data_IF_647039207072
#
_entry.id   IF_647039207072
#
_cell.length_a   1.000
_cell.length_b   1.000
_cell.length_c   1.000
_cell.angle_alpha   90.00
_cell.angle_beta   90.00
_cell.angle_gamma   90.00
#
_symmetry.space_group_name_H-M   'P 1'
#
loop_
_entity.id
_entity.type
_entity.pdbx_description
1 polymer ?
#
# COMPACT_ATOMS: atom_id res chain seq x y z
N UNK A 1 9.50 20.17 -32.78
CA UNK A 1 8.77 19.80 -31.22
C UNK A 1 8.10 19.08 -30.63
N UNK A 2 8.06 17.41 -31.11
CA UNK A 2 7.09 16.14 -31.41
C UNK A 2 7.68 15.51 -30.54
N UNK A 3 9.39 15.40 -29.85
CA UNK A 3 10.42 14.52 -29.47
C UNK A 3 9.90 14.20 -27.77
N UNK A 4 9.75 15.14 -27.22
CA UNK A 4 9.57 15.52 -25.74
C UNK A 4 8.00 14.46 -25.23
N UNK A 5 6.70 14.79 -25.94
CA UNK A 5 5.44 14.41 -25.57
C UNK A 5 5.69 12.99 -25.93
N UNK A 6 6.28 12.39 -26.69
CA UNK A 6 6.22 10.79 -27.30
C UNK A 6 7.34 10.29 -26.03
N UNK A 7 8.29 10.59 -25.30
CA UNK A 7 8.97 10.16 -24.35
C UNK A 7 8.35 10.48 -22.99
N UNK A 8 7.14 11.11 -22.77
CA UNK A 8 6.78 10.75 -21.46
C UNK A 8 5.23 9.94 -21.46
N UNK A 9 4.86 9.76 -22.60
CA UNK A 9 3.67 8.63 -23.06
C UNK A 9 4.48 7.40 -22.99
N UNK A 10 5.67 6.85 -23.44
CA UNK A 10 6.37 5.87 -22.98
C UNK A 10 6.41 5.57 -21.52
N UNK A 11 6.87 6.71 -20.82
CA UNK A 11 7.58 7.20 -19.52
C UNK A 11 6.17 6.55 -18.61
N UNK A 12 5.34 6.61 -19.07
CA UNK A 12 3.86 6.71 -18.01
C UNK A 12 2.98 5.23 -17.69
N UNK A 13 3.18 4.61 -18.53
CA UNK A 13 3.07 2.46 -18.36
C UNK A 13 4.11 2.58 -16.83
N UNK A 14 5.26 2.53 -17.41
CA UNK A 14 6.70 2.20 -16.29
C UNK A 14 6.25 2.70 -14.81
N UNK A 15 5.92 3.97 -14.86
CA UNK A 15 5.49 5.08 -13.61
C UNK A 15 4.73 4.61 -12.96
N UNK A 16 3.37 3.86 -13.39
CA UNK A 16 2.22 3.40 -13.09
C UNK A 16 2.64 1.97 -12.51
N UNK A 17 3.14 1.42 -13.16
CA UNK A 17 3.52 -0.15 -12.25
C UNK A 17 4.47 -0.24 -11.39
N UNK A 18 5.75 1.05 -11.87
CA UNK A 18 6.53 0.86 -10.37
C UNK A 18 5.25 1.67 -8.82
N UNK A 19 4.27 2.39 -9.03
CA UNK A 19 3.83 3.21 -8.11
C UNK A 19 2.91 1.72 -7.95
N UNK A 20 2.65 0.61 -8.34
CA UNK A 20 1.87 -0.21 -8.09
C UNK A 20 2.78 -1.18 -7.44
N UNK A 21 4.05 -1.42 -7.66
CA UNK A 21 4.38 -2.16 -6.70
C UNK A 21 5.12 -2.09 -5.46
N UNK A 22 5.07 -0.27 -5.53
CA UNK A 22 5.24 0.04 -4.25
C UNK A 22 3.87 -0.33 -2.87
N UNK A 23 2.79 -0.57 -3.74
CA UNK A 23 1.51 -0.87 -2.82
C UNK A 23 1.28 -2.04 -2.28
N UNK A 24 1.39 -3.10 -3.88
CA UNK A 24 0.98 -4.54 -3.80
C UNK A 24 1.97 -5.37 -4.98
N UNK A 25 1.79 -6.42 -4.32
CA UNK A 25 2.45 -7.52 -5.12
C UNK A 25 2.06 -8.67 -6.16
N UNK A 26 1.96 -8.70 -7.25
CA UNK A 26 1.31 -9.72 -8.14
C UNK A 26 2.13 -10.43 -8.75
N UNK A 27 3.12 -10.60 -8.35
CA UNK A 27 4.53 -11.69 -9.10
C UNK A 27 3.77 -13.09 -8.98
N UNK A 28 2.94 -13.16 -7.90
CA UNK A 28 2.72 -14.71 -7.26
C UNK A 28 1.51 -15.05 -7.70
N UNK A 29 0.64 -16.19 -7.80
CA UNK A 29 -0.64 -16.18 -7.87
C UNK A 29 -1.90 -15.49 -6.39
N UNK A 30 -0.23 -15.36 -5.77
CA UNK A 30 -1.09 -14.81 -4.37
C UNK A 30 -0.92 -13.09 -4.25
N UNK A 31 -1.58 -12.41 -3.88
CA UNK A 31 -1.21 -10.81 -3.96
C UNK A 31 -1.13 -10.38 -2.13
N UNK A 32 0.25 -9.70 -1.80
CA UNK A 32 0.54 -9.31 -1.04
C UNK A 32 0.10 -7.75 -0.81
N UNK A 33 -0.30 -7.05 0.02
CA UNK A 33 -0.88 -5.61 0.28
C UNK A 33 0.46 -5.48 1.10
N UNK A 34 1.00 -3.79 0.74
CA UNK A 34 1.01 -3.06 2.05
C UNK A 34 0.27 -2.48 2.69
N UNK A 35 -0.04 -2.31 4.12
CA UNK A 35 -1.36 -1.91 4.76
C UNK A 35 -0.53 -0.76 5.89
N UNK A 36 -1.55 -0.09 6.56
CA UNK A 36 -1.64 1.26 7.44
C UNK A 36 -2.47 0.62 8.53
N UNK A 37 -2.34 1.44 9.55
CA UNK A 37 -3.10 1.12 10.67
C UNK A 37 -3.67 2.36 11.20
N UNK A 38 -4.77 3.07 10.59
CA UNK A 38 -5.22 4.73 11.31
C UNK A 38 -5.02 4.40 12.65
N UNK A 39 -5.51 3.55 13.16
CA UNK A 39 -5.31 3.81 14.76
C UNK A 39 -4.00 4.09 15.08
N UNK A 40 -3.02 3.83 14.51
CA UNK A 40 -2.02 4.18 14.97
C UNK A 40 -1.18 5.53 14.74
N UNK A 41 -2.03 6.40 13.48
CA UNK A 41 -1.80 7.24 13.26
C UNK A 41 -2.57 8.09 14.18
N UNK A 42 -3.44 8.33 14.60
CA UNK A 42 -4.03 8.48 15.86
C UNK A 42 -3.25 8.47 17.11
N UNK A 43 -3.09 7.25 17.50
CA UNK A 43 -2.20 7.13 19.20
C UNK A 43 -0.93 7.81 18.56
N UNK A 44 0.13 8.12 17.62
CA UNK A 44 1.23 8.60 17.51
C UNK A 44 1.02 10.46 17.26
N UNK A 45 -0.17 10.89 17.21
CA UNK A 45 -0.76 12.68 17.00
C UNK A 45 -0.05 12.58 15.55
N UNK A 46 -0.30 11.73 14.58
CA UNK A 46 0.28 12.15 13.12
C UNK A 46 -0.19 13.69 12.77
N UNK A 47 1.13 14.22 12.17
CA UNK A 47 0.20 15.86 12.44
C UNK A 47 -0.11 16.01 10.77
N UNK A 48 -0.37 14.48 10.25
CA UNK A 48 -0.92 14.87 8.60
C UNK A 48 -2.47 14.16 9.33
N UNK A 49 -2.85 14.13 10.08
CA UNK A 49 -4.28 13.32 10.45
C UNK A 49 -5.19 14.44 10.27
N UNK A 50 -6.17 14.79 9.40
CA UNK A 50 -7.05 16.07 9.63
C UNK A 50 -8.51 15.06 10.15
N UNK A 51 -9.61 16.20 10.61
CA UNK A 51 -10.84 15.74 10.99
C UNK A 51 -11.69 16.87 10.28
N UNK A 52 -12.65 16.58 10.36
CA UNK A 52 -13.68 17.22 9.83
C UNK A 52 -15.30 16.36 10.78
N UNK A 53 -16.18 17.58 10.71
CA UNK A 53 -17.89 17.12 11.30
C UNK A 53 -18.72 17.04 10.34
N UNK A 54 -19.24 15.73 9.80
CA UNK A 54 -20.57 15.86 8.96
C UNK A 54 -21.43 15.33 10.10
N UNK A 55 -22.82 16.20 10.24
CA UNK A 55 -24.11 16.18 10.81
C UNK A 55 -23.25 15.78 12.27
N UNK A 56 -23.58 14.44 12.63
CA UNK A 56 -23.85 14.20 14.42
C UNK A 56 -22.47 13.31 14.28
N UNK A 57 -21.92 13.15 12.90
CA UNK A 57 -20.32 12.18 13.11
C UNK A 57 -18.38 13.27 12.57
N UNK A 58 -17.86 12.69 13.38
CA UNK A 58 -16.80 13.52 13.30
C UNK A 58 -15.93 12.33 12.40
N UNK A 59 -15.61 12.71 11.23
CA UNK A 59 -14.70 12.15 10.22
C UNK A 59 -13.22 12.46 10.62
N UNK A 60 -11.94 11.27 10.13
CA UNK A 60 -10.79 11.29 10.44
C UNK A 60 -9.98 10.71 9.29
N UNK A 61 -9.11 11.64 8.54
CA UNK A 61 -8.08 11.15 7.50
C UNK A 61 -6.55 11.41 7.41
N UNK A 62 -6.09 10.90 6.21
CA UNK A 62 -4.98 11.20 5.68
C UNK A 62 -4.78 12.73 4.99
N UNK A 63 -4.07 13.20 5.43
CA UNK A 63 -4.03 14.80 4.17
C UNK A 63 -3.25 14.09 2.96
N UNK A 64 -2.41 13.35 3.52
CA UNK A 64 -1.71 12.84 2.07
C UNK A 64 -2.41 11.31 1.86
N UNK A 65 -3.46 11.13 2.31
CA UNK A 65 -3.92 9.78 1.51
C UNK A 65 -3.18 8.76 1.37
N UNK A 66 -2.66 8.86 2.75
CA UNK A 66 -1.85 7.16 2.52
C UNK A 66 -2.96 5.94 2.49
N UNK A 67 -3.80 6.22 3.32
CA UNK A 67 -4.68 5.62 3.28
C UNK A 67 -6.00 6.81 2.58
N UNK A 68 -7.05 5.50 1.79
CA UNK A 68 -8.06 6.47 1.29
C UNK A 68 -9.43 6.60 2.02
N UNK A 69 -9.80 5.70 2.49
CA UNK A 69 -11.55 6.11 3.57
C UNK A 69 -10.90 7.08 4.68
N UNK A 70 -12.37 8.13 4.80
CA UNK A 70 -12.61 8.57 6.05
C UNK A 70 -13.26 7.93 7.24
N UNK A 71 -12.61 7.92 8.20
CA UNK A 71 -12.97 7.00 9.23
C UNK A 71 -13.88 7.67 10.12
N UNK A 72 -15.06 7.10 10.73
CA UNK A 72 -15.84 7.64 11.92
C UNK A 72 -14.89 8.01 12.95
N UNK A 73 -13.98 8.77 13.40
CA UNK A 73 -13.67 9.31 15.14
C UNK A 73 -14.27 8.26 16.09
N UNK A 74 -15.22 8.01 16.23
CA UNK A 74 -16.19 8.02 17.40
C UNK A 74 -16.07 6.15 17.38
N UNK A 75 -15.99 5.17 16.35
CA UNK A 75 -15.54 4.15 16.44
C UNK A 75 -14.40 3.57 17.49
N UNK A 76 -13.36 4.52 17.27
CA UNK A 76 -11.95 4.41 17.87
C UNK A 76 -12.33 4.87 19.41
N UNK A 77 -13.01 5.95 19.81
CA UNK A 77 -13.36 6.18 21.47
C UNK A 77 -13.84 5.89 22.38
N UNK A 78 -15.34 4.97 21.33
CA UNK A 78 -16.40 4.44 22.29
C UNK A 78 -16.65 2.91 22.10
N UNK A 79 -15.71 2.47 21.47
CA UNK A 79 -16.01 0.78 21.50
C UNK A 79 -14.53 0.31 22.51
N UNK A 80 -13.55 1.41 23.22
CA UNK A 80 -12.01 1.24 23.27
C UNK A 80 -12.22 0.60 24.67
N UNK A 81 -12.89 -0.20 25.56
CA UNK A 81 -12.76 -0.95 26.62
C UNK A 81 -12.87 -2.30 26.62
N UNK A 82 -14.17 -3.13 26.14
CA UNK A 82 -14.33 -4.11 26.48
C UNK A 82 -14.29 -5.51 25.66
N UNK A 83 -13.50 -5.58 24.30
CA UNK A 83 -14.37 -7.00 23.95
C UNK A 83 -12.35 -7.09 23.40
N UNK A 84 -11.59 -8.23 24.03
CA UNK A 84 -10.32 -9.18 23.95
C UNK A 84 -9.49 -8.69 22.83
N UNK A 85 -8.56 -7.42 23.32
CA UNK A 85 -7.42 -7.01 22.79
C UNK A 85 -7.55 -5.99 21.82
N UNK A 86 -7.53 -4.48 22.54
CA UNK A 86 -7.00 -3.32 21.93
C UNK A 86 -7.37 -3.16 20.64
N UNK A 87 -8.44 -3.61 19.90
CA UNK A 87 -8.54 -3.74 18.47
C UNK A 87 -8.55 -2.60 17.83
N UNK A 88 -7.74 -2.82 16.62
CA UNK A 88 -8.30 -0.82 15.63
C UNK A 88 -9.46 -1.61 15.05
N UNK A 89 -10.76 -0.75 15.38
CA UNK A 89 -12.21 -0.98 15.13
C UNK A 89 -12.47 -1.57 13.13
N UNK A 90 -11.27 -1.07 12.56
CA UNK A 90 -11.69 -0.90 10.93
C UNK A 90 -10.46 -1.71 10.61
N UNK A 91 -9.43 -2.45 11.05
CA UNK A 91 -8.11 -3.20 11.36
C UNK A 91 -7.14 -2.39 10.37
N UNK A 92 -6.12 -3.08 9.52
CA UNK A 92 -5.53 -2.05 8.69
C UNK A 92 -6.11 -2.03 7.52
N UNK A 93 -5.91 -0.91 7.03
CA UNK A 93 -6.17 -0.45 5.57
C UNK A 93 -4.84 -0.32 4.67
N UNK A 94 -5.85 -0.71 3.01
CA UNK A 94 -4.35 -1.07 2.28
C UNK A 94 -3.92 0.54 1.86
N UNK A 95 -2.53 0.50 1.31
CA UNK A 95 -2.11 1.73 1.51
C UNK A 95 -1.86 2.04 -0.23
N UNK A 96 -2.53 3.61 -0.18
CA UNK A 96 -3.12 4.34 -1.70
C UNK A 96 -2.08 4.94 -2.37
N UNK A 97 -1.36 5.61 -1.73
CA UNK A 97 -0.01 6.38 -2.11
C UNK A 97 0.93 6.28 -1.25
N UNK A 98 2.43 6.41 -1.92
CA UNK A 98 3.60 6.23 -1.20
C UNK A 98 3.16 6.27 0.30
N UNK A 99 3.90 5.75 1.04
CA UNK A 99 3.56 6.48 2.68
C UNK A 99 4.98 7.41 2.78
N UNK A 100 5.01 8.12 3.64
CA UNK A 100 5.87 8.99 4.57
C UNK A 100 6.80 8.35 5.40
N UNK A 101 8.00 8.47 5.31
CA UNK A 101 8.93 8.06 6.57
C UNK A 101 8.74 7.76 8.05
N UNK A 102 7.82 8.64 8.21
CA UNK A 102 7.30 8.05 9.81
C UNK A 102 6.05 7.31 9.72
N UNK A 103 5.41 7.05 8.85
CA UNK A 103 4.25 6.33 8.48
C UNK A 103 4.56 4.60 9.02
N UNK A 104 3.48 4.41 9.91
CA UNK A 104 4.27 2.96 10.22
C UNK A 104 3.16 2.16 9.37
N UNK A 105 3.91 1.63 8.28
CA UNK A 105 3.42 0.58 7.05
C UNK A 105 3.77 -0.82 7.51
N UNK A 106 3.43 -1.50 7.10
CA UNK A 106 3.66 -3.28 7.05
C UNK A 106 3.20 -4.14 5.85
N UNK A 107 4.27 -5.25 5.64
CA UNK A 107 3.34 -6.39 4.52
C UNK A 107 1.99 -6.92 5.02
N UNK A 108 1.15 -7.04 4.70
CA UNK A 108 0.26 -8.24 5.02
C UNK A 108 0.51 -9.14 3.71
N UNK A 109 0.61 -10.28 4.57
CA UNK A 109 0.57 -11.54 3.19
C UNK A 109 -0.28 -12.41 3.43
N UNK A 110 -0.39 -12.79 2.18
CA UNK A 110 -2.20 -13.57 1.79
C UNK A 110 -1.59 -14.88 2.88
N UNK A 111 -0.31 -15.62 2.93
CA UNK A 111 -0.09 -16.31 4.06
C UNK A 111 0.84 -16.40 4.81
N UNK A 112 0.68 -16.96 5.89
CA UNK A 112 2.10 -16.63 6.87
C UNK A 112 3.03 -17.87 6.36
N UNK A 113 4.39 -17.64 6.83
CA UNK A 113 5.40 -17.99 6.01
C UNK A 113 5.59 -19.53 6.54
N UNK A 114 4.27 -20.34 7.18
CA UNK A 114 4.57 -21.58 7.55
C UNK A 114 3.75 -22.41 6.75
N UNK A 115 2.92 -22.16 6.03
CA UNK A 115 2.27 -22.65 4.59
C UNK A 115 3.47 -22.56 3.85
N UNK A 116 3.86 -24.51 3.20
CA UNK A 116 4.86 -25.05 2.29
C UNK A 116 4.91 -24.14 1.14
N UNK A 117 4.34 -22.66 1.20
CA UNK A 117 4.13 -21.88 -0.20
C UNK A 117 5.50 -21.95 -0.65
N UNK A 118 6.19 -22.52 -2.02
CA UNK A 118 7.01 -21.95 -3.40
C UNK A 118 7.53 -20.52 -2.82
N UNK A 119 9.14 -20.66 -2.66
CA UNK A 119 9.65 -19.40 -2.10
C UNK A 119 9.63 -18.36 -2.55
N UNK A 120 8.85 -17.06 -2.03
CA UNK A 120 8.56 -16.39 -2.54
C UNK A 120 9.13 -15.24 -3.94
N UNK A 121 8.45 -15.38 -5.32
CA UNK A 121 8.86 -14.97 -6.16
C UNK A 121 9.88 -13.27 -6.71
N UNK A 122 8.93 -13.04 -5.37
CA UNK A 122 9.48 -11.16 -5.23
C UNK A 122 9.78 -10.87 -4.07
N UNK A 123 11.11 -11.37 -3.47
CA UNK A 123 11.36 -10.81 -2.22
C UNK A 123 11.81 -9.54 -1.75
N UNK A 124 12.18 -8.53 -3.02
CA UNK A 124 12.25 -7.60 -2.66
C UNK A 124 11.05 -6.32 -2.34
N UNK A 125 9.82 -7.37 -2.02
CA UNK A 125 8.95 -6.47 -2.17
C UNK A 125 8.86 -6.16 -0.23
N UNK A 126 9.55 -6.81 0.18
CA UNK A 126 9.41 -6.74 1.63
C UNK A 126 10.27 -5.30 2.24
N UNK A 127 11.21 -5.03 1.45
CA UNK A 127 11.98 -3.66 1.88
C UNK A 127 11.26 -2.29 2.11
N UNK A 128 11.25 -1.95 2.60
CA UNK A 128 10.89 -0.21 2.81
C UNK A 128 10.90 0.61 1.83
N UNK A 129 9.64 0.97 1.70
CA UNK A 129 9.11 2.05 0.60
C UNK A 129 9.54 3.17 0.43
N UNK A 130 10.23 3.58 1.39
CA UNK A 130 10.84 4.94 2.13
C UNK A 130 12.35 5.34 1.87
N UNK A 131 13.17 4.07 1.59
CA UNK A 131 14.52 3.80 1.74
C UNK A 131 14.82 4.38 -0.05
N UNK A 132 15.70 5.15 0.44
CA UNK A 132 15.97 6.27 -1.17
C UNK A 132 16.88 5.22 -2.05
N UNK A 133 16.73 4.22 -1.76
CA UNK A 133 17.36 2.95 -3.34
C UNK A 133 16.54 2.93 -3.85
N UNK A 134 15.62 4.15 -4.92
CA UNK A 134 15.33 3.81 -5.94
C UNK A 134 15.76 2.11 -6.86
N UNK A 135 16.61 1.87 -6.62
CA UNK A 135 17.05 0.43 -6.69
C UNK A 135 16.77 -0.89 -5.93
N UNK A 136 15.97 -0.71 -4.50
CA UNK A 136 16.40 -1.71 -3.84
C UNK A 136 14.72 -2.88 -4.25
N UNK A 137 13.82 -2.33 -4.59
CA UNK A 137 12.26 -2.96 -5.31
C UNK A 137 13.04 -3.97 -6.92
N UNK A 138 13.76 -5.07 -6.48
CA UNK A 138 14.35 -5.07 -8.24
C UNK A 138 12.91 -5.46 -8.67
N UNK A 139 12.50 -4.77 -10.21
CA UNK A 139 11.63 -5.12 -10.93
C UNK A 139 11.98 -6.84 -11.42
N UNK A 140 12.23 -7.37 -10.76
CA UNK A 140 12.27 -8.81 -11.51
C UNK A 140 10.72 -9.23 -12.01
N UNK A 141 10.20 -8.66 -12.99
CA UNK A 141 8.77 -8.59 -13.51
C UNK A 141 9.37 -9.17 -14.84
N UNK A 142 8.88 -10.41 -15.08
CA UNK A 142 9.13 -11.21 -15.96
C UNK A 142 8.42 -10.78 -17.01
N UNK A 143 9.30 -10.27 -18.34
CA UNK A 143 8.59 -9.59 -19.68
C UNK A 143 7.63 -10.18 -19.71
N UNK A 144 6.57 -9.61 -20.22
CA UNK A 144 5.35 -10.89 -20.62
C UNK A 144 5.41 -11.23 -22.15
N UNK A 145 5.37 -12.43 -21.82
CA UNK A 145 5.88 -13.26 -23.20
C UNK A 145 5.29 -12.86 -24.52
N UNK A 146 5.92 -12.63 -25.70
CA UNK A 146 5.17 -12.08 -26.85
C UNK A 146 4.97 -13.14 -27.48
N UNK A 147 4.10 -14.07 -27.24
CA UNK A 147 3.39 -15.07 -28.15
C UNK A 147 3.90 -14.48 -29.61
N UNK A 148 4.79 -14.57 -30.09
CA UNK A 148 5.04 -15.27 -32.03
C UNK A 148 3.96 -15.46 -32.35
N UNK A 149 3.69 -15.50 -33.58
CA UNK A 149 3.31 -16.02 -34.08
C UNK A 149 3.47 -17.57 -34.50
N UNK A 150 2.88 -18.69 -34.22
CA UNK A 150 3.24 -19.98 -34.22
C UNK A 150 2.96 -20.10 -36.36
N UNK A 151 4.24 -20.48 -36.84
CA UNK A 151 4.04 -20.67 -38.15
C UNK A 151 4.70 -22.43 -37.84
N UNK A 152 3.56 -22.92 -38.53
CA UNK A 152 4.03 -23.81 -39.92
C UNK A 152 2.30 -24.39 -40.41
#
# INVERSE_FOLDING_TARGET
>A
MESIDNKLDAATPWRNRRRRLRLECRECEVVCERVVSPWQCLRSNCPYVYSYHDGETTYFGCLHKVFLPELNLRAFTENGGASRRRSDPYGPLRVNRTPLSHCRVWVEQAYGASTGATACCNPTFFHDPSSDTEDSIRLTARAPKVDGPSGD
#
